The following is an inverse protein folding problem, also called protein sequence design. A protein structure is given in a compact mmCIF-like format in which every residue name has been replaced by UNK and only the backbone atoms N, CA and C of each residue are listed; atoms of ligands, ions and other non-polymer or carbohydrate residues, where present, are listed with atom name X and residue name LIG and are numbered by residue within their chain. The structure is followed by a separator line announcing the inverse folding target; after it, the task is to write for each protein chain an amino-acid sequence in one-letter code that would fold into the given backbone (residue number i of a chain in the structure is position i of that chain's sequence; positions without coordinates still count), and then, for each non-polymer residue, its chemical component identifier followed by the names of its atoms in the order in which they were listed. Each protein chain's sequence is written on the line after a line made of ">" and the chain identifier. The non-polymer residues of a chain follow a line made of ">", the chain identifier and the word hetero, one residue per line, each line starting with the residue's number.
data_IF_304225693123
#
_entry.id   IF_304225693123
#
_cell.length_a   1.000
_cell.length_b   1.000
_cell.length_c   1.000
_cell.angle_alpha   90.00
_cell.angle_beta   90.00
_cell.angle_gamma   90.00
#
_symmetry.space_group_name_H-M   'P 1'
#
loop_
_entity.id
_entity.type
_entity.pdbx_description
1 polymer ?
#
# COMPACT_ATOMS: atom_id res chain seq x y z
N UNK A 1 -1.87 6.24 31.65
CA UNK A 1 -2.54 6.07 30.78
C UNK A 1 -3.93 5.49 31.01
N UNK A 2 -5.06 6.58 30.96
CA UNK A 2 -5.99 6.63 30.87
C UNK A 2 -7.41 6.96 29.62
N UNK A 3 -7.12 5.95 28.68
CA UNK A 3 -7.47 5.85 27.23
C UNK A 3 -8.95 4.98 27.66
N UNK A 4 -9.54 5.06 28.41
CA UNK A 4 -10.92 4.50 28.39
C UNK A 4 -11.92 5.18 28.09
N UNK A 5 -12.71 4.41 27.03
CA UNK A 5 -14.33 4.94 26.84
C UNK A 5 -15.26 5.42 27.84
N UNK A 6 -15.35 7.07 27.96
CA UNK A 6 -16.80 7.63 28.78
C UNK A 6 -17.69 6.83 28.73
N UNK A 7 -18.62 6.48 30.11
CA UNK A 7 -19.98 6.20 30.01
C UNK A 7 -20.74 6.79 28.99
N UNK A 8 -20.38 8.01 28.61
CA UNK A 8 -20.96 8.53 27.73
C UNK A 8 -21.11 8.39 26.06
N UNK A 9 -19.76 7.97 25.76
CA UNK A 9 -19.33 7.43 24.88
C UNK A 9 -19.88 6.43 24.21
N UNK A 10 -20.22 5.11 25.30
CA UNK A 10 -20.95 4.01 25.14
C UNK A 10 -22.18 3.84 24.90
N UNK A 11 -22.75 5.36 25.72
CA UNK A 11 -24.42 5.72 25.24
C UNK A 11 -24.48 6.06 24.22
N UNK A 12 -23.70 6.87 23.63
CA UNK A 12 -23.63 7.76 21.78
C UNK A 12 -23.52 6.52 21.08
N UNK A 13 -22.99 5.60 21.31
CA UNK A 13 -22.64 4.30 20.66
C UNK A 13 -23.58 3.44 20.27
N UNK A 14 -24.36 3.64 21.31
CA UNK A 14 -25.77 2.71 22.08
C UNK A 14 -26.87 3.02 21.04
N UNK A 15 -26.82 4.40 21.22
CA UNK A 15 -28.02 5.41 20.67
C UNK A 15 -28.05 4.89 18.79
N UNK A 16 -26.27 4.86 18.33
CA UNK A 16 -25.99 4.47 17.06
C UNK A 16 -26.60 3.38 16.02
N UNK A 17 -26.36 2.35 17.45
CA UNK A 17 -26.13 0.82 17.28
C UNK A 17 -27.97 0.65 16.79
N UNK A 18 -28.79 0.88 18.14
CA UNK A 18 -29.73 0.67 17.99
C UNK A 18 -30.60 1.84 18.40
N UNK A 19 -30.96 2.70 17.71
CA UNK A 19 -32.25 4.00 17.74
C UNK A 19 -33.75 3.13 18.40
N UNK A 20 -34.14 4.31 19.18
CA UNK A 20 -35.51 4.32 20.19
C UNK A 20 -36.52 3.54 18.74
N UNK A 21 -36.88 2.32 18.74
CA UNK A 21 -38.18 2.37 17.95
C UNK A 21 -39.04 2.96 18.67
N UNK A 22 -39.35 3.87 18.15
CA UNK A 22 -40.88 4.42 18.03
C UNK A 22 -42.29 3.64 17.82
N UNK A 23 -42.56 2.99 18.30
CA UNK A 23 -43.72 2.39 18.58
C UNK A 23 -45.24 3.47 18.38
N UNK A 24 -44.97 4.05 17.02
CA UNK A 24 -46.39 4.87 16.24
C UNK A 24 -46.98 4.11 15.16
N UNK A 25 -47.60 2.89 15.56
CA UNK A 25 -48.45 2.26 15.07
C UNK A 25 -49.61 2.73 13.91
N UNK A 26 -49.61 3.56 13.08
CA UNK A 26 -50.80 4.59 12.11
C UNK A 26 -50.63 4.62 10.96
N UNK A 27 -51.36 3.74 10.03
CA UNK A 27 -51.11 3.83 8.85
C UNK A 27 -51.16 5.31 7.60
N UNK A 28 -50.01 5.30 6.80
CA UNK A 28 -50.72 6.41 5.87
C UNK A 28 -50.00 7.95 6.50
N UNK A 29 -49.13 8.46 6.31
CA UNK A 29 -48.40 9.35 5.58
C UNK A 29 -47.03 9.57 6.50
N UNK A 30 -46.18 9.98 5.39
CA UNK A 30 -44.49 9.91 5.96
C UNK A 30 -44.57 11.15 6.70
N UNK A 31 -43.81 11.36 8.35
CA UNK A 31 -43.31 12.15 9.23
C UNK A 31 -42.31 12.35 8.81
N UNK A 32 -42.26 13.43 7.27
CA UNK A 32 -40.86 13.97 6.76
C UNK A 32 -40.08 15.35 7.51
N UNK A 33 -40.14 14.80 9.09
CA UNK A 33 -40.21 16.54 9.34
C UNK A 33 -38.97 16.89 9.89
N UNK A 34 -37.74 15.98 9.69
CA UNK A 34 -36.41 16.87 10.23
C UNK A 34 -35.20 16.19 9.23
N UNK A 35 -35.56 15.38 8.28
CA UNK A 35 -34.73 15.47 6.93
C UNK A 35 -34.88 16.34 6.23
N UNK A 36 -36.04 17.68 6.20
CA UNK A 36 -36.11 18.64 4.85
C UNK A 36 -34.90 19.87 5.84
N UNK A 37 -34.15 19.78 6.44
CA UNK A 37 -33.94 20.97 6.85
C UNK A 37 -32.02 21.64 6.12
N UNK A 38 -31.93 20.36 5.67
CA UNK A 38 -30.72 20.09 4.88
C UNK A 38 -30.86 20.49 3.45
N UNK A 39 -31.05 20.86 2.94
CA UNK A 39 -30.89 21.12 0.91
C UNK A 39 -29.63 21.23 -0.06
N UNK A 40 -29.44 20.76 -0.90
CA UNK A 40 -28.48 20.48 -1.99
C UNK A 40 -27.42 21.96 -1.91
N UNK A 41 -28.24 23.57 -1.48
CA UNK A 41 -28.18 24.75 -1.16
C UNK A 41 -27.53 24.85 0.14
N UNK A 42 -27.65 23.99 1.26
CA UNK A 42 -26.74 23.86 2.47
C UNK A 42 -25.23 23.38 1.94
N UNK A 43 -25.17 22.79 0.83
CA UNK A 43 -23.93 22.13 0.47
C UNK A 43 -23.11 23.49 -0.09
N UNK A 44 -22.78 23.79 1.12
CA UNK A 44 -22.10 25.85 1.21
C UNK A 44 -20.79 25.48 2.39
N UNK A 45 -19.30 26.64 2.23
CA UNK A 45 -18.80 26.92 3.51
C UNK A 45 -20.15 27.92 4.26
N UNK A 46 -20.64 27.26 5.26
CA UNK A 46 -21.00 28.00 6.50
C UNK A 46 -19.82 29.16 7.20
N UNK A 47 -20.18 30.15 7.06
CA UNK A 47 -18.59 31.51 8.02
C UNK A 47 -18.93 31.27 9.03
N UNK A 48 -19.52 30.33 9.49
CA UNK A 48 -18.99 29.85 11.34
C UNK A 48 -17.56 29.70 11.28
N UNK A 49 -16.97 30.43 12.59
CA UNK A 49 -15.94 29.86 12.79
C UNK A 49 -14.82 28.88 12.92
N UNK A 50 -14.56 28.67 12.24
CA UNK A 50 -13.69 27.03 11.81
C UNK A 50 -13.00 27.07 13.33
N UNK A 51 -13.46 25.82 14.49
CA UNK A 51 -12.75 25.68 15.68
C UNK A 51 -11.50 25.59 15.20
N UNK A 52 -10.84 26.12 15.74
CA UNK A 52 -8.83 25.75 15.45
C UNK A 52 -9.01 24.84 16.78
N UNK A 53 -8.76 23.54 15.85
CA UNK A 53 -8.48 22.42 17.02
C UNK A 53 -7.05 22.43 16.71
N UNK A 54 -6.34 22.87 17.97
CA UNK A 54 -5.13 22.62 18.56
C UNK A 54 -4.67 21.16 18.52
N UNK A 55 -4.45 20.30 17.41
CA UNK A 55 -3.99 18.98 17.76
C UNK A 55 -2.99 18.93 16.59
N UNK A 56 -2.39 17.28 16.90
CA UNK A 56 -1.77 16.31 15.21
C UNK A 56 -2.66 16.12 14.15
N UNK A 57 -3.73 16.81 14.21
CA UNK A 57 -4.31 16.62 12.75
C UNK A 57 -5.38 17.90 12.57
N UNK A 58 -4.83 18.81 13.28
CA UNK A 58 -5.10 20.51 13.06
C UNK A 58 -4.72 20.60 11.07
N UNK A 59 -5.91 21.16 10.60
CA UNK A 59 -6.04 21.39 9.19
C UNK A 59 -4.49 22.75 9.18
N UNK A 60 -3.74 22.22 8.00
CA UNK A 60 -2.40 22.79 7.46
C UNK A 60 -3.10 24.20 6.54
N UNK A 61 -2.29 25.04 7.61
CA UNK A 61 -2.85 26.73 6.58
C UNK A 61 -2.42 26.26 5.10
N UNK A 62 -3.39 26.91 4.36
CA UNK A 62 -2.88 26.83 2.97
C UNK A 62 -2.29 28.12 2.61
N UNK A 63 -0.85 27.99 2.18
CA UNK A 63 -0.04 28.80 1.42
C UNK A 63 -0.55 29.20 -0.15
N UNK A 64 -1.47 30.50 -0.06
CA UNK A 64 -1.94 30.79 -1.08
C UNK A 64 -3.31 30.06 -1.18
N UNK A 65 -3.48 30.26 -2.85
CA UNK A 65 -4.31 28.96 -3.64
C UNK A 65 -3.44 27.39 -4.32
N UNK A 66 -2.71 27.20 -3.41
CA UNK A 66 -2.01 26.06 -3.65
C UNK A 66 -2.98 24.70 -2.90
N UNK A 67 -3.55 23.84 -4.40
CA UNK A 67 -4.22 22.36 -3.25
C UNK A 67 -3.39 21.80 -2.06
N UNK A 68 -2.01 21.70 -2.86
CA UNK A 68 -1.06 21.33 -1.56
C UNK A 68 -0.40 22.23 -0.97
N UNK A 69 -0.11 21.37 0.39
CA UNK A 69 0.99 22.00 1.47
C UNK A 69 2.04 21.61 1.17
N UNK A 70 3.05 22.24 1.56
CA UNK A 70 4.58 21.59 0.86
C UNK A 70 4.74 20.31 2.41
N UNK A 71 4.46 20.06 3.04
CA UNK A 71 4.53 19.23 4.10
C UNK A 71 3.41 18.21 3.84
N UNK A 72 2.59 18.01 2.73
CA UNK A 72 2.03 16.80 2.10
C UNK A 72 2.41 16.55 1.09
N UNK A 73 3.44 16.97 0.20
CA UNK A 73 4.07 17.41 -0.69
C UNK A 73 5.39 16.04 -0.52
N UNK A 74 4.99 14.80 -0.80
CA UNK A 74 5.78 13.62 -0.42
C UNK A 74 7.12 14.16 -1.09
N UNK A 75 8.68 14.06 -0.46
CA UNK A 75 9.62 14.57 -1.07
C UNK A 75 10.53 13.52 -1.27
N UNK A 76 9.84 12.40 -1.07
CA UNK A 76 10.70 11.32 -1.70
C UNK A 76 10.36 11.22 -3.05
N UNK A 77 10.21 12.46 -3.88
CA UNK A 77 10.78 11.92 -5.65
C UNK A 77 11.46 12.83 -5.93
N UNK A 78 12.60 13.12 -5.34
CA UNK A 78 14.09 13.70 -6.04
C UNK A 78 14.77 12.33 -6.75
N UNK A 79 14.13 11.56 -7.40
CA UNK A 79 14.62 11.05 -8.78
C UNK A 79 15.43 12.25 -9.29
N UNK A 80 16.83 12.30 -8.44
CA UNK A 80 17.87 12.86 -9.26
C UNK A 80 17.95 12.77 -10.70
N UNK A 81 17.34 13.49 -11.74
CA UNK A 81 16.80 12.68 -13.00
C UNK A 81 18.26 12.22 -14.22
N UNK A 82 18.13 10.94 -14.01
CA UNK A 82 18.97 10.48 -13.89
C UNK A 82 19.18 9.95 -15.90
N UNK A 83 20.32 10.93 -16.64
CA UNK A 83 20.00 10.50 -17.55
C UNK A 83 20.07 9.30 -18.54
N UNK A 84 20.32 8.49 -17.67
CA UNK A 84 20.05 6.41 -17.76
C UNK A 84 18.67 6.14 -18.32
N UNK A 85 18.82 5.09 -19.19
CA UNK A 85 17.40 4.20 -19.88
C UNK A 85 17.43 3.82 -18.50
N UNK A 86 15.41 3.74 -18.15
CA UNK A 86 14.94 2.35 -17.66
C UNK A 86 15.25 1.20 -18.40
N UNK A 87 15.50 -0.08 -18.04
CA UNK A 87 15.65 -1.30 -18.44
C UNK A 87 13.93 -2.01 -18.50
N UNK A 88 13.96 -2.90 -19.33
CA UNK A 88 12.41 -3.44 -19.04
C UNK A 88 12.41 -4.49 -17.91
N UNK A 89 11.97 -4.82 -17.41
CA UNK A 89 12.36 -5.75 -16.41
C UNK A 89 10.76 -6.07 -16.21
N UNK A 90 10.65 -7.44 -15.99
CA UNK A 90 9.67 -8.69 -15.57
C UNK A 90 9.35 -9.12 -14.20
N UNK A 91 8.41 -9.19 -13.41
CA UNK A 91 8.22 -9.66 -12.06
C UNK A 91 7.22 -11.01 -12.29
N UNK A 92 8.23 -12.25 -11.56
CA UNK A 92 7.73 -13.26 -11.27
C UNK A 92 7.76 -13.58 -10.02
N UNK A 93 6.17 -14.08 -9.32
CA UNK A 93 6.26 -14.59 -8.35
C UNK A 93 6.32 -16.38 -8.52
N UNK A 94 7.39 -16.71 -7.75
CA UNK A 94 7.66 -18.07 -7.55
C UNK A 94 7.35 -18.67 -6.37
N UNK A 95 6.44 -20.09 -6.46
CA UNK A 95 5.48 -20.79 -5.28
C UNK A 95 6.71 -22.49 -4.74
N UNK A 96 6.95 -22.38 -3.90
CA UNK A 96 7.84 -23.95 -3.65
C UNK A 96 6.77 -24.77 -2.91
N UNK A 97 6.27 -25.57 -4.03
CA UNK A 97 5.59 -26.62 -4.18
C UNK A 97 5.88 -28.31 -3.83
N UNK A 98 5.70 -28.90 -2.67
CA UNK A 98 6.03 -30.27 -2.70
C UNK A 98 4.87 -31.09 -3.24
N UNK A 99 5.04 -32.28 -3.37
CA UNK A 99 4.68 -33.43 -3.79
C UNK A 99 3.02 -33.30 -2.84
N UNK A 100 3.21 -33.03 -1.62
CA UNK A 100 1.97 -33.13 -0.81
C UNK A 100 1.12 -32.09 -1.24
N UNK A 101 1.38 -30.69 -1.88
CA UNK A 101 0.59 -29.66 -2.05
C UNK A 101 -0.15 -29.77 -3.48
N UNK A 102 0.63 -30.67 -4.41
CA UNK A 102 0.31 -31.21 -5.88
C UNK A 102 -0.37 -32.42 -6.16
N UNK A 103 0.12 -33.14 -5.59
CA UNK A 103 -1.12 -34.34 -5.54
C UNK A 103 -2.37 -34.78 -4.26
N UNK A 104 -1.69 -34.32 -3.27
CA UNK A 104 -2.80 -34.59 -2.07
C UNK A 104 -3.56 -33.20 -1.49
N UNK A 105 -3.46 -32.09 -2.06
CA UNK A 105 -3.66 -30.87 -1.87
C UNK A 105 -3.97 -30.53 -0.03
N UNK A 106 -2.52 -31.46 0.49
CA UNK A 106 -2.41 -31.00 1.98
C UNK A 106 -1.78 -30.17 2.32
N UNK A 107 -1.28 -29.08 1.38
CA UNK A 107 -0.41 -28.22 1.82
C UNK A 107 -0.70 -26.94 1.90
N UNK A 108 -2.10 -26.66 2.11
CA UNK A 108 -2.81 -25.42 2.66
C UNK A 108 -2.22 -24.08 1.46
N UNK A 109 -2.02 -24.58 -0.03
CA UNK A 109 -1.08 -23.48 -1.00
C UNK A 109 -2.44 -23.40 -1.61
N UNK A 110 -2.73 -21.70 -2.01
CA UNK A 110 -2.94 -21.42 -2.90
C UNK A 110 -2.25 -21.03 -4.44
N UNK A 111 -3.04 -20.95 -5.37
CA UNK A 111 -2.31 -20.29 -6.67
C UNK A 111 -2.05 -18.51 -6.86
N UNK A 112 -2.48 -18.14 -5.61
CA UNK A 112 -2.32 -16.95 -5.28
C UNK A 112 -0.62 -16.23 -4.87
N UNK A 113 -0.41 -15.53 -4.83
CA UNK A 113 0.90 -14.48 -4.82
C UNK A 113 0.95 -14.54 -2.73
N UNK A 114 -0.45 -14.71 -2.52
CA UNK A 114 -0.36 -15.22 -0.80
C UNK A 114 0.61 -15.80 -0.06
N UNK A 115 0.71 -17.27 -1.32
CA UNK A 115 1.41 -18.02 -0.82
C UNK A 115 2.95 -18.43 -1.46
N UNK A 116 2.95 -17.65 -2.51
CA UNK A 116 4.67 -17.44 -2.92
C UNK A 116 5.72 -16.74 -1.89
N UNK A 117 6.60 -18.00 -1.81
CA UNK A 117 7.96 -17.06 -0.82
C UNK A 117 8.82 -16.69 -1.36
N UNK A 118 8.94 -16.51 -2.69
CA UNK A 118 9.56 -16.07 -3.73
C UNK A 118 9.30 -15.10 -4.94
N UNK A 119 10.18 -13.42 -5.02
CA UNK A 119 9.76 -12.94 -5.96
C UNK A 119 10.66 -12.75 -7.36
N UNK A 120 10.94 -13.17 -8.41
CA UNK A 120 12.15 -12.95 -8.95
C UNK A 120 11.90 -12.16 -10.34
N UNK A 121 12.83 -11.12 -10.43
CA UNK A 121 12.94 -9.79 -10.87
C UNK A 121 13.75 -10.16 -11.94
N UNK A 122 13.59 -10.05 -13.31
CA UNK A 122 14.29 -10.51 -14.67
C UNK A 122 14.37 -8.92 -15.40
N UNK A 123 15.45 -8.57 -15.46
CA UNK A 123 15.70 -7.17 -15.54
C UNK A 123 16.70 -7.20 -17.02
N UNK A 124 16.31 -6.99 -18.43
CA UNK A 124 16.77 -6.89 -19.55
C UNK A 124 17.92 -6.02 -19.63
N UNK A 125 19.03 -6.34 -19.93
CA UNK A 125 20.50 -5.47 -19.91
C UNK A 125 20.47 -5.25 -21.49
N UNK A 126 20.19 -5.71 -22.37
CA UNK A 126 21.04 -5.58 -23.46
C UNK A 126 22.68 -4.78 -23.92
N UNK A 127 23.60 -5.76 -24.40
CA UNK A 127 24.94 -4.62 -24.93
C UNK A 127 25.54 -3.55 -23.30
N UNK A 128 25.03 -4.68 -22.26
CA UNK A 128 26.16 -4.65 -21.17
C UNK A 128 26.59 -5.83 -20.21
N UNK A 129 27.81 -6.14 -19.74
CA UNK A 129 28.24 -7.15 -19.64
C UNK A 129 27.87 -7.10 -17.84
N UNK A 130 28.08 -8.02 -17.14
CA UNK A 130 28.16 -8.63 -15.81
C UNK A 130 29.14 -7.76 -15.01
N UNK A 131 30.18 -7.18 -15.45
CA UNK A 131 31.16 -6.45 -14.18
C UNK A 131 31.06 -5.07 -14.21
N UNK A 132 30.16 -4.62 -15.21
CA UNK A 132 29.32 -3.06 -15.11
C UNK A 132 27.96 -3.26 -14.53
N UNK A 133 27.68 -4.25 -14.07
CA UNK A 133 26.04 -4.23 -13.27
C UNK A 133 26.04 -3.89 -12.04
N UNK A 134 25.94 -3.31 -11.36
CA UNK A 134 25.89 -3.78 -9.87
C UNK A 134 24.34 -3.74 -9.45
N UNK A 135 24.57 -4.29 -8.18
CA UNK A 135 22.73 -4.48 -7.93
C UNK A 135 22.83 -4.25 -5.96
N UNK A 136 22.52 -3.41 -5.64
CA UNK A 136 22.03 -3.46 -4.51
C UNK A 136 20.74 -4.05 -4.10
N UNK A 137 20.38 -4.51 -2.71
CA UNK A 137 19.20 -4.91 -2.38
C UNK A 137 18.80 -4.88 -1.01
N UNK A 138 17.84 -3.99 -1.01
CA UNK A 138 17.36 -3.96 0.65
C UNK A 138 16.36 -4.19 0.85
N UNK A 139 15.72 -4.25 1.74
CA UNK A 139 14.74 -4.44 2.42
C UNK A 139 13.56 -3.87 2.01
N UNK A 140 13.09 -2.82 1.23
CA UNK A 140 11.79 -2.28 0.47
C UNK A 140 12.20 -1.68 -1.05
N UNK A 141 13.40 -2.15 -1.46
CA UNK A 141 13.22 -2.05 -2.92
C UNK A 141 14.94 -2.10 -3.64
N UNK A 142 14.47 -2.40 -4.85
CA UNK A 142 16.03 -3.12 -5.76
C UNK A 142 16.42 -1.91 -6.26
N UNK A 143 17.82 -1.74 -6.60
CA UNK A 143 18.69 -0.75 -7.05
C UNK A 143 19.46 -1.62 -8.19
N UNK A 144 19.26 -1.19 -9.24
CA UNK A 144 20.39 -2.10 -10.33
C UNK A 144 21.08 -0.77 -11.47
N UNK A 145 22.03 -0.42 -11.36
CA UNK A 145 22.70 0.82 -12.25
C UNK A 145 23.73 -0.19 -12.93
N UNK A 146 23.93 0.53 -14.20
CA UNK A 146 24.81 -0.09 -15.21
C UNK A 146 24.84 1.46 -15.69
N UNK A 147 26.63 1.72 -16.75
CA UNK A 147 26.46 2.60 -17.66
C UNK A 147 25.45 3.27 -18.33
N UNK A 148 24.57 2.60 -18.69
CA UNK A 148 23.22 2.91 -19.57
C UNK A 148 22.41 2.54 -18.81
N UNK A 149 21.69 1.90 -18.02
CA UNK A 149 20.54 1.81 -17.61
C UNK A 149 20.35 1.45 -16.09
N UNK A 150 19.20 2.30 -15.02
CA UNK A 150 19.26 2.78 -14.22
C UNK A 150 17.82 2.34 -13.66
N UNK A 151 18.06 1.36 -12.28
CA UNK A 151 16.49 0.73 -12.21
C UNK A 151 16.10 0.60 -10.51
N UNK A 152 15.30 1.77 -10.12
CA UNK A 152 14.94 2.10 -8.45
C UNK A 152 13.48 1.59 -8.73
N UNK A 153 13.60 0.09 -7.89
CA UNK A 153 12.04 -0.66 -8.16
C UNK A 153 11.86 -1.00 -6.66
N UNK A 154 10.84 -0.45 -6.08
CA UNK A 154 10.37 -0.63 -4.54
C UNK A 154 9.67 -2.29 -4.94
N UNK A 155 10.00 -2.77 -3.80
CA UNK A 155 9.31 -4.24 -3.76
C UNK A 155 7.81 -4.36 -3.33
N UNK A 156 6.66 -4.82 -3.66
CA UNK A 156 5.64 -5.02 -3.40
C UNK A 156 5.36 -5.81 -1.83
N UNK A 157 6.58 -5.94 -0.99
CA UNK A 157 6.40 -6.87 0.40
C UNK A 157 8.07 -6.79 0.70
N UNK A 158 8.17 -6.92 1.88
CA UNK A 158 9.92 -6.91 2.53
C UNK A 158 10.24 -7.66 2.07
N UNK A 159 11.50 -7.82 2.02
CA UNK A 159 12.55 -8.69 1.06
C UNK A 159 13.52 -8.87 2.61
N UNK A 160 14.01 -10.53 2.25
CA UNK A 160 15.30 -10.66 3.30
C UNK A 160 16.90 -10.50 2.13
N UNK A 161 17.18 -9.55 2.88
CA UNK A 161 18.92 -9.38 1.30
C UNK A 161 19.41 -10.25 1.48
N UNK A 162 19.64 -11.36 2.73
CA UNK A 162 20.38 -12.24 2.93
C UNK A 162 19.77 -13.50 2.42
N UNK A 163 19.12 -13.76 2.50
CA UNK A 163 18.16 -14.90 1.70
C UNK A 163 18.22 -14.86 0.13
N UNK A 164 18.21 -13.21 -0.11
CA UNK A 164 17.87 -13.55 -1.34
C UNK A 164 19.40 -13.36 -2.67
N UNK A 165 19.00 -13.75 -3.92
CA UNK A 165 20.07 -13.90 -4.47
C UNK A 165 20.05 -13.53 -5.99
N UNK A 166 21.20 -13.09 -6.10
CA UNK A 166 20.96 -12.89 -8.33
C UNK A 166 21.27 -14.16 -8.77
N UNK A 167 21.69 -14.09 -10.46
CA UNK A 167 22.08 -14.40 -11.15
C UNK A 167 22.08 -13.58 -12.79
N UNK A 168 23.62 -13.60 -13.20
CA UNK A 168 23.22 -13.00 -14.87
C UNK A 168 23.42 -14.41 -15.55
N UNK A 169 22.52 -14.17 -16.87
CA UNK A 169 22.66 -14.71 -18.06
C UNK A 169 23.14 -14.34 -19.29
N UNK A 170 23.87 -15.03 -19.56
CA UNK A 170 24.97 -13.73 -20.70
C UNK A 170 24.03 -14.43 -21.88
N UNK A 171 23.35 -15.49 -22.64
CA UNK A 171 22.80 -15.84 -23.45
C UNK A 171 21.40 -14.63 -24.07
N UNK A 172 21.16 -13.96 -22.85
CA UNK A 172 19.84 -12.88 -23.13
C UNK A 172 20.35 -11.56 -22.31
N UNK A 173 21.34 -11.42 -22.02
CA UNK A 173 22.03 -10.29 -21.37
C UNK A 173 21.08 -9.55 -19.96
N UNK A 174 20.45 -10.48 -19.41
CA UNK A 174 19.31 -10.66 -18.23
C UNK A 174 20.04 -10.65 -16.74
N UNK A 175 19.73 -10.16 -15.98
CA UNK A 175 19.84 -10.17 -14.63
C UNK A 175 18.99 -10.53 -14.03
N UNK A 176 18.80 -11.80 -13.58
CA UNK A 176 17.62 -12.30 -12.58
C UNK A 176 18.12 -12.24 -11.16
N UNK A 177 16.98 -11.11 -10.20
CA UNK A 177 16.83 -11.03 -8.91
C UNK A 177 15.95 -12.44 -8.53
N UNK A 178 16.80 -13.04 -7.80
CA UNK A 178 15.47 -13.79 -6.88
C UNK A 178 15.69 -13.46 -4.93
N UNK A 179 14.36 -13.00 -4.91
CA UNK A 179 14.27 -12.02 -3.66
C UNK A 179 13.36 -13.18 -2.50
N UNK A 180 13.38 -13.23 -1.62
CA UNK A 180 13.00 -13.98 -0.22
C UNK A 180 12.06 -12.85 0.14
N UNK A 181 10.62 -13.32 -0.01
CA UNK A 181 9.45 -12.34 0.62
C UNK A 181 9.55 -12.17 2.35
N UNK A 182 9.29 -11.72 3.10
CA UNK A 182 9.21 -11.76 4.86
C UNK A 182 8.52 -10.94 4.87
N UNK A 183 6.72 -11.90 5.20
CA UNK A 183 5.72 -11.30 5.25
C UNK A 183 5.21 -11.39 6.37
N UNK A 184 4.41 -11.08 7.66
CA UNK A 184 3.99 -11.17 8.80
C UNK A 184 3.53 -12.48 9.04
N UNK A 185 3.00 -13.40 8.19
CA UNK A 185 1.38 -14.13 8.07
C UNK A 185 2.53 -15.69 7.15
N UNK A 186 3.50 -15.38 7.04
CA UNK A 186 4.29 -16.46 6.32
C UNK A 186 4.35 -17.60 6.81
N UNK A 187 4.65 -17.43 8.37
CA UNK A 187 4.51 -18.83 9.11
C UNK A 187 2.82 -19.70 9.29
N UNK A 188 2.16 -18.85 8.75
CA UNK A 188 0.48 -19.55 8.59
C UNK A 188 0.29 -19.27 7.26
N UNK A 189 0.95 -19.59 6.13
CA UNK A 189 0.67 -19.65 4.90
C UNK A 189 -0.72 -20.75 4.94
N UNK A 190 -1.73 -20.69 4.14
CA UNK A 190 -2.70 -21.10 3.38
C UNK A 190 -2.43 -21.37 2.08
#
# INVERSE_FOLDING_TARGET
>A
MDGGFSPKDLLALQNLISPPKDDFDVEDDLPQADARKLGPGDIGVSDSPCQEYSGPHAPLQPAGDDIWHPSEANTRSVEDYDPRKVPEYEMVFKQAVTAEDVYLGMGFKTPGTASCEWLSVLVKLPEETREKVELSVESEAIDVHSPRYRLHLPTPHLVDPNASYAKWHNDTSTLEVTLKLTRELDNINF
#
